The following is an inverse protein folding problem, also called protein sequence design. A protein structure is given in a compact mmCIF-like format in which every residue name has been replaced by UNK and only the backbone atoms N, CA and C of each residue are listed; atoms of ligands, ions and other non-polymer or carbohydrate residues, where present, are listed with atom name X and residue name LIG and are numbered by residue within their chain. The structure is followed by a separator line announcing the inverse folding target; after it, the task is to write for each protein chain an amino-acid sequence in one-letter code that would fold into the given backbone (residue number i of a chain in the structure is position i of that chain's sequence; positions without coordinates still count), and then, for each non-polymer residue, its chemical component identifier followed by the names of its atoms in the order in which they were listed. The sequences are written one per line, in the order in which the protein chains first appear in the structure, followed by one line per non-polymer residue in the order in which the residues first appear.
data_IF_357293597696
#
_entry.id   IF_357293597696
#
_cell.length_a   1.000
_cell.length_b   1.000
_cell.length_c   1.000
_cell.angle_alpha   90.00
_cell.angle_beta   90.00
_cell.angle_gamma   90.00
#
_symmetry.space_group_name_H-M   'P 1'
#
loop_
_entity.id
_entity.type
_entity.pdbx_description
1 polymer ?
#
# COMPACT_ATOMS: atom_id res chain seq x y z
N UNK A 1 2.36 9.38 -29.23
CA UNK A 1 1.73 9.17 -28.26
C UNK A 1 2.23 7.59 -27.27
N UNK A 2 3.32 8.18 -26.54
CA UNK A 2 4.52 7.01 -26.24
C UNK A 2 3.60 6.54 -25.11
N UNK A 3 3.66 4.85 -25.27
CA UNK A 3 3.05 3.94 -24.47
C UNK A 3 3.85 3.03 -23.36
N UNK A 4 4.94 4.21 -23.26
CA UNK A 4 6.22 3.70 -22.82
C UNK A 4 6.25 4.40 -21.27
N UNK A 5 5.03 5.31 -21.07
CA UNK A 5 4.86 5.91 -19.78
C UNK A 5 4.04 5.18 -18.77
N UNK A 6 3.48 3.82 -19.40
CA UNK A 6 2.46 3.66 -18.59
C UNK A 6 2.86 2.41 -17.46
N UNK A 7 3.95 1.92 -17.72
CA UNK A 7 4.70 1.04 -16.56
C UNK A 7 5.22 1.37 -15.17
N UNK A 8 5.32 2.40 -14.50
CA UNK A 8 5.22 3.29 -13.57
C UNK A 8 5.05 4.30 -13.20
N UNK A 9 3.85 5.26 -13.21
CA UNK A 9 3.89 6.79 -13.17
C UNK A 9 4.77 6.99 -11.86
N UNK A 10 4.82 6.27 -10.61
CA UNK A 10 5.75 6.79 -9.53
C UNK A 10 7.20 7.01 -9.62
N UNK A 11 7.83 5.84 -11.16
CA UNK A 11 8.78 5.50 -11.03
C UNK A 11 9.53 6.37 -11.86
N UNK A 12 8.09 7.01 -12.87
CA UNK A 12 8.70 8.50 -13.99
C UNK A 12 8.32 9.87 -12.84
N UNK A 13 7.64 9.72 -11.82
CA UNK A 13 7.55 11.32 -10.86
C UNK A 13 8.64 11.25 -10.23
N UNK A 14 9.55 10.04 -9.71
CA UNK A 14 10.93 9.88 -8.44
C UNK A 14 12.14 9.94 -9.76
N UNK A 15 12.46 10.10 -10.53
CA UNK A 15 13.27 11.00 -12.13
C UNK A 15 14.43 9.71 -11.47
N UNK A 16 13.89 8.45 -11.58
CA UNK A 16 14.96 7.54 -10.81
C UNK A 16 16.27 7.47 -12.13
N UNK A 17 16.28 8.33 -12.94
CA UNK A 17 17.38 8.63 -14.08
C UNK A 17 18.14 9.44 -13.38
N UNK A 18 18.19 10.62 -12.55
CA UNK A 18 18.82 11.66 -12.07
C UNK A 18 19.94 11.51 -10.79
N UNK A 19 19.14 10.51 -10.09
CA UNK A 19 20.14 10.13 -9.19
C UNK A 19 19.57 8.75 -8.39
N UNK A 20 20.17 7.42 -9.17
CA UNK A 20 19.62 6.58 -9.11
C UNK A 20 19.32 5.83 -7.83
N UNK A 21 20.55 5.91 -7.08
CA UNK A 21 20.51 5.61 -5.12
C UNK A 21 19.60 6.21 -5.01
N UNK A 22 19.78 7.34 -4.57
CA UNK A 22 18.38 7.93 -3.36
C UNK A 22 16.67 7.79 -3.99
N UNK A 23 16.62 8.07 -5.31
CA UNK A 23 15.56 7.90 -5.64
C UNK A 23 14.74 6.45 -5.36
N UNK A 24 15.55 4.92 -5.70
CA UNK A 24 15.39 4.05 -5.40
C UNK A 24 14.89 3.52 -4.26
N UNK A 25 15.62 4.35 -3.32
CA UNK A 25 15.23 4.06 -1.89
C UNK A 25 13.72 5.03 -1.58
N UNK A 26 13.64 6.02 -2.05
CA UNK A 26 12.61 6.65 -1.58
C UNK A 26 10.91 5.93 -2.52
N UNK A 27 11.55 5.60 -3.36
CA UNK A 27 10.56 4.30 -3.88
C UNK A 27 10.03 3.23 -3.21
N UNK A 28 11.25 2.61 -2.86
CA UNK A 28 11.67 1.41 -1.76
C UNK A 28 10.67 2.21 -0.50
N UNK A 29 10.86 2.81 0.04
CA UNK A 29 10.03 3.69 1.23
C UNK A 29 8.74 3.78 1.59
N UNK A 30 8.25 4.30 -0.28
CA UNK A 30 6.61 4.12 -0.60
C UNK A 30 6.09 3.24 -0.50
N UNK A 31 7.03 2.29 -1.44
CA UNK A 31 6.26 0.82 -1.54
C UNK A 31 6.17 -0.01 -0.31
N UNK A 32 6.97 -0.01 0.28
CA UNK A 32 6.87 -0.44 1.81
C UNK A 32 6.14 0.04 2.95
N UNK A 33 5.41 1.46 2.46
CA UNK A 33 4.51 2.29 3.48
C UNK A 33 3.27 2.15 2.93
N UNK A 34 2.89 1.89 1.82
CA UNK A 34 1.68 1.19 1.09
C UNK A 34 1.28 0.15 1.37
N UNK A 35 2.44 -0.71 1.71
CA UNK A 35 1.93 -2.21 1.86
C UNK A 35 1.80 -2.23 3.68
N UNK A 36 2.64 -1.86 4.09
CA UNK A 36 2.21 -1.35 5.56
C UNK A 36 0.45 -0.98 5.89
N UNK A 37 0.46 0.03 4.74
CA UNK A 37 -1.15 0.62 5.23
C UNK A 37 -1.72 0.03 4.39
N UNK A 38 -1.52 -0.94 3.04
CA UNK A 38 -2.89 -1.75 2.64
C UNK A 38 -3.21 -2.93 4.05
N UNK A 39 -2.09 -3.65 4.31
CA UNK A 39 -2.02 -4.71 4.98
C UNK A 39 -2.73 -4.31 6.57
N UNK A 40 -2.45 -3.37 6.85
CA UNK A 40 -3.07 -2.45 8.26
C UNK A 40 -5.06 -2.27 7.81
N UNK A 41 -4.86 -2.22 6.62
CA UNK A 41 -6.58 -1.76 6.10
C UNK A 41 -7.21 -2.92 5.70
N UNK A 42 -6.68 -3.85 5.00
CA UNK A 42 -6.60 -5.31 4.75
C UNK A 42 -6.85 -5.97 5.79
N UNK A 43 -6.34 -6.27 6.40
CA UNK A 43 -6.10 -7.29 7.74
C UNK A 43 -7.08 -6.44 8.84
N UNK A 44 -7.96 -6.04 9.10
CA UNK A 44 -9.01 -5.98 9.70
C UNK A 44 -8.62 -6.63 11.34
N UNK A 45 -7.47 -7.28 11.50
CA UNK A 45 -7.64 -8.16 12.33
C UNK A 45 -6.75 -7.89 13.74
N UNK A 46 -7.14 -7.56 14.78
CA UNK A 46 -6.60 -7.33 15.96
C UNK A 46 -5.15 -9.14 15.98
N UNK A 47 -4.37 -8.97 15.59
CA UNK A 47 -3.26 -9.75 15.29
C UNK A 47 -2.36 -10.13 16.71
N UNK A 48 -2.36 -11.04 17.80
CA UNK A 48 -1.24 -10.80 18.77
C UNK A 48 0.31 -10.64 18.07
N UNK A 49 0.60 -9.86 18.96
CA UNK A 49 2.10 -9.15 18.76
C UNK A 49 3.28 -9.95 17.79
N UNK A 50 3.48 -10.98 18.13
CA UNK A 50 3.91 -11.87 18.00
C UNK A 50 3.96 -12.67 16.29
N UNK A 51 2.63 -13.00 16.11
CA UNK A 51 2.42 -13.06 15.10
C UNK A 51 2.46 -11.85 14.17
N UNK A 52 2.44 -10.31 14.18
CA UNK A 52 2.30 -9.24 13.34
C UNK A 52 4.17 -9.26 13.11
N UNK A 53 5.24 -9.29 13.97
CA UNK A 53 6.35 -9.40 13.79
C UNK A 53 6.92 -10.08 12.86
N UNK A 54 6.55 -11.62 12.42
CA UNK A 54 6.60 -12.40 11.33
C UNK A 54 5.60 -11.88 9.64
N UNK A 55 4.90 -11.25 10.33
CA UNK A 55 4.23 -10.56 9.15
C UNK A 55 4.89 -9.48 8.55
N UNK A 56 5.59 -8.28 9.47
CA UNK A 56 6.18 -7.95 9.45
C UNK A 56 7.93 -8.00 8.76
N UNK A 57 8.07 -8.93 8.95
CA UNK A 57 9.65 -9.65 8.18
C UNK A 57 8.84 -9.98 7.02
N UNK A 58 7.99 -10.66 6.82
CA UNK A 58 7.91 -10.88 5.07
C UNK A 58 7.34 -10.18 4.61
N UNK A 59 6.75 -8.80 4.86
CA UNK A 59 6.50 -7.76 4.23
C UNK A 59 7.69 -6.80 3.82
N UNK A 60 8.60 -7.24 4.79
CA UNK A 60 9.94 -6.08 4.44
C UNK A 60 10.35 -6.97 3.14
N UNK A 61 10.55 -8.49 3.55
CA UNK A 61 11.23 -9.24 2.22
C UNK A 61 10.65 -9.40 1.25
N UNK A 62 9.23 -9.50 1.09
CA UNK A 62 8.26 -8.79 0.22
C UNK A 62 8.58 -7.59 -0.51
N UNK A 63 8.51 -6.81 0.11
CA UNK A 63 8.81 -4.95 -0.62
C UNK A 63 10.00 -5.25 -1.50
N UNK A 64 11.16 -6.11 -1.16
CA UNK A 64 12.16 -5.77 -1.64
C UNK A 64 11.80 -6.69 -3.43
N UNK A 65 11.02 -7.33 -3.45
CA UNK A 65 10.08 -8.22 -4.71
C UNK A 65 9.25 -7.07 -5.62
N UNK A 66 8.68 -6.49 -4.21
CA UNK A 66 7.54 -5.90 -5.23
C UNK A 66 8.39 -4.29 -5.80
N UNK A 67 9.59 -3.73 -5.04
CA UNK A 67 10.03 -2.67 -5.88
C UNK A 67 10.94 -3.11 -6.66
N UNK A 68 11.63 -4.28 -7.28
CA UNK A 68 11.85 -5.32 -8.22
C UNK A 68 11.20 -4.94 -9.00
N UNK A 69 9.54 -5.48 -8.95
CA UNK A 69 8.53 -5.86 -9.91
C UNK A 69 8.11 -4.28 -10.62
N UNK A 70 7.69 -3.37 -9.33
CA UNK A 70 7.27 -1.86 -9.34
C UNK A 70 8.55 -0.98 -10.65
N UNK A 71 9.86 -1.94 -11.15
CA UNK A 71 10.37 -1.24 -11.92
C UNK A 71 9.73 -1.21 -13.32
N UNK A 72 9.47 -2.56 -13.56
CA UNK A 72 8.58 -3.31 -14.85
C UNK A 72 6.83 -3.34 -14.63
N UNK A 73 6.33 -2.62 -13.52
CA UNK A 73 4.65 -2.64 -13.44
C UNK A 73 4.63 -1.96 -12.61
N UNK A 74 3.33 -1.26 -12.88
CA UNK A 74 2.60 -0.16 -12.28
C UNK A 74 2.22 -0.48 -10.78
N UNK A 75 2.49 -1.64 -10.15
CA UNK A 75 2.46 -1.91 -8.53
C UNK A 75 2.36 -0.71 -7.68
N UNK A 76 2.91 -0.01 -7.70
CA UNK A 76 2.96 1.53 -6.73
C UNK A 76 1.27 2.37 -6.70
N UNK A 77 0.90 2.39 -8.11
CA UNK A 77 -0.48 2.58 -8.81
C UNK A 77 -1.57 1.72 -8.07
N UNK A 78 -1.52 0.60 -8.38
CA UNK A 78 -2.20 -0.70 -7.66
C UNK A 78 -2.46 -0.50 -6.25
N UNK A 79 -1.48 -0.55 -5.58
CA UNK A 79 -1.14 -0.35 -4.07
C UNK A 79 -1.92 1.22 -3.62
N UNK A 80 -1.89 2.28 -4.10
CA UNK A 80 -2.78 3.21 -3.97
C UNK A 80 -3.97 3.26 -4.18
N UNK A 81 -4.61 2.45 -5.60
CA UNK A 81 -6.07 2.14 -5.40
C UNK A 81 -6.35 1.19 -4.57
N UNK A 82 -6.01 0.40 -4.00
CA UNK A 82 -6.31 -0.63 -2.96
C UNK A 82 -6.56 -0.16 -1.37
N UNK A 83 -5.62 0.60 -1.27
CA UNK A 83 -5.74 1.23 -0.24
C UNK A 83 -6.67 2.34 0.22
N UNK A 84 -6.87 3.30 -1.30
CA UNK A 84 -7.99 4.34 -1.37
C UNK A 84 -9.56 3.31 -0.97
N UNK A 85 -9.81 1.99 -1.55
CA UNK A 85 -10.60 1.18 -1.79
C UNK A 85 -11.21 0.78 0.09
N UNK A 86 -9.67 0.11 0.19
CA UNK A 86 -9.81 -0.14 1.80
C UNK A 86 -10.45 1.00 2.57
N UNK A 87 -9.79 2.31 2.38
CA UNK A 87 -10.36 3.44 3.28
C UNK A 87 -11.67 3.38 3.04
N UNK A 88 -12.28 3.68 2.01
CA UNK A 88 -13.50 3.83 1.51
C UNK A 88 -14.89 2.78 2.16
N UNK A 89 -14.38 1.74 2.00
CA UNK A 89 -14.69 0.57 2.79
C UNK A 89 -15.03 0.58 3.83
N UNK A 90 -13.72 0.81 4.85
CA UNK A 90 -13.60 1.17 5.92
C UNK A 90 -14.68 2.39 7.06
N UNK A 91 -14.58 3.09 6.14
CA UNK A 91 -15.97 4.77 6.11
C UNK A 91 -17.25 3.87 6.24
N UNK A 92 -17.37 3.07 5.27
CA UNK A 92 -18.69 2.84 4.85
C UNK A 92 -18.98 1.95 6.00
N UNK A 93 -17.84 1.07 6.21
CA UNK A 93 -18.50 -0.11 7.19
C UNK A 93 -18.32 0.62 8.99
N UNK A 94 -17.90 1.45 9.45
CA UNK A 94 -18.20 2.45 10.29
C UNK A 94 -18.75 3.38 10.62
N UNK A 95 -19.92 3.76 9.47
CA UNK A 95 -20.94 4.16 9.37
C UNK A 95 -21.70 3.52 9.66
N UNK A 96 -22.57 1.98 9.23
CA UNK A 96 -23.06 0.69 8.85
C UNK A 96 -23.10 0.44 10.89
N UNK A 97 -21.86 -0.05 11.30
CA UNK A 97 -21.89 -0.28 12.66
C UNK A 97 -22.86 0.89 13.62
N UNK A 98 -22.91 2.31 13.51
CA UNK A 98 -23.07 3.39 13.91
C UNK A 98 -24.65 3.36 13.90
N UNK A 99 -25.57 2.74 12.92
CA UNK A 99 -26.86 3.25 12.54
C UNK A 99 -27.56 2.43 13.15
N UNK A 100 -26.65 1.13 13.93
CA UNK A 100 -27.47 -0.05 14.35
C UNK A 100 -27.47 0.09 15.92
N UNK A 101 -27.89 1.38 16.63
CA UNK A 101 -28.02 1.76 18.34
C UNK A 101 -29.68 2.08 18.33
N UNK A 102 -30.35 1.37 18.59
CA UNK A 102 -31.48 2.22 18.24
C UNK A 102 -31.74 2.91 19.43
N UNK A 103 -32.46 3.83 19.73
CA UNK A 103 -32.96 4.86 20.57
C UNK A 103 -33.35 4.25 21.80
N UNK A 104 -32.99 4.36 22.81
CA UNK A 104 -33.14 3.39 24.26
C UNK A 104 -34.64 4.28 24.50
N UNK A 105 -35.80 4.11 24.74
CA UNK A 105 -37.13 4.35 24.87
C UNK A 105 -36.65 4.71 26.58
#
# INVERSE_FOLDING_TARGET
MDISEHLSFFASLYKVDENSTLNMWFLYLTIFGLSILVYKLGFAQKLPILKSVIIYLFLGFGCTLLTFLAIFLPITEGLVVAALILIIYKIRLYQSKKQSVPPVE
#
